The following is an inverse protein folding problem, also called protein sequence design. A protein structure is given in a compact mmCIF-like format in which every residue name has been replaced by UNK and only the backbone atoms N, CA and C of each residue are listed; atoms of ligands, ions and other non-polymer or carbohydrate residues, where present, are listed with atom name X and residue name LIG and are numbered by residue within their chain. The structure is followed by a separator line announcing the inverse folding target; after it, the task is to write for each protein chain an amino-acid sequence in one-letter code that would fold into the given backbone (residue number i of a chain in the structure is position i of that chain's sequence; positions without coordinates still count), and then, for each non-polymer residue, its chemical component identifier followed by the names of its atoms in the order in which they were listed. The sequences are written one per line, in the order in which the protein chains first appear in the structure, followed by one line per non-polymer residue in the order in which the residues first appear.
data_IF_563524123324
#
_entry.id   IF_563524123324
#
_cell.length_a   1.000
_cell.length_b   1.000
_cell.length_c   1.000
_cell.angle_alpha   90.00
_cell.angle_beta   90.00
_cell.angle_gamma   90.00
#
_symmetry.space_group_name_H-M   'P 1'
#
loop_
_entity.id
_entity.type
_entity.pdbx_description
1 polymer ?
#
# COMPACT_ATOMS: atom_id res chain seq x y z
N UNK A 1 26.21 -20.78 32.42
CA UNK A 1 25.03 -19.87 32.54
C UNK A 1 24.19 -18.77 32.68
N UNK A 2 24.87 -17.86 31.46
CA UNK A 2 24.88 -16.69 30.75
C UNK A 2 24.21 -16.96 29.24
N UNK A 3 22.74 -17.19 29.21
CA UNK A 3 21.82 -16.90 27.97
C UNK A 3 20.71 -17.03 28.41
N UNK A 4 20.02 -15.81 29.33
CA UNK A 4 18.37 -15.36 28.84
C UNK A 4 18.11 -13.78 29.44
N UNK A 5 18.88 -13.23 29.10
CA UNK A 5 18.70 -11.56 28.83
C UNK A 5 18.00 -11.53 27.44
N UNK A 6 16.63 -12.02 27.43
CA UNK A 6 16.31 -11.21 26.18
C UNK A 6 15.15 -10.17 26.65
N UNK A 7 15.90 -9.01 26.20
CA UNK A 7 15.52 -7.44 26.81
C UNK A 7 14.03 -7.99 26.42
N UNK A 8 13.80 -8.06 27.20
CA UNK A 8 11.95 -7.40 27.36
C UNK A 8 11.86 -6.08 27.25
N UNK A 9 12.13 -5.19 25.75
CA UNK A 9 11.58 -3.49 25.74
C UNK A 9 9.80 -4.05 26.32
N UNK A 10 9.79 -3.45 27.43
CA UNK A 10 8.65 -3.03 27.44
C UNK A 10 8.35 -1.58 27.10
N UNK A 11 7.40 -2.08 26.11
CA UNK A 11 6.64 -1.08 25.38
C UNK A 11 6.09 0.12 26.40
N UNK A 12 6.29 1.21 25.93
CA UNK A 12 5.66 2.14 26.90
C UNK A 12 4.25 2.40 26.63
N UNK A 13 3.33 3.33 26.92
CA UNK A 13 1.89 3.45 26.90
C UNK A 13 1.92 3.81 25.62
N UNK A 14 2.90 4.99 25.13
CA UNK A 14 3.13 5.57 23.89
C UNK A 14 3.38 5.59 22.67
N UNK A 15 3.89 3.95 22.52
CA UNK A 15 3.86 2.99 21.23
C UNK A 15 3.09 3.59 20.39
N UNK A 16 3.39 4.52 19.03
CA UNK A 16 3.20 4.72 18.21
C UNK A 16 2.71 3.59 16.78
N UNK A 17 1.67 3.23 16.77
CA UNK A 17 1.31 2.16 16.40
C UNK A 17 1.20 2.52 14.73
N UNK A 18 2.30 2.33 14.28
CA UNK A 18 2.65 2.60 12.35
C UNK A 18 1.52 1.83 11.72
N UNK A 19 0.80 2.48 10.97
CA UNK A 19 -0.23 1.48 9.84
C UNK A 19 0.74 1.48 8.68
N UNK A 20 0.59 -0.11 8.40
CA UNK A 20 1.59 -0.64 7.54
C UNK A 20 0.98 -0.44 5.78
N UNK A 21 1.48 -0.10 4.83
CA UNK A 21 1.01 0.39 3.67
C UNK A 21 -0.12 -0.94 3.11
N UNK A 22 0.45 -1.87 3.37
CA UNK A 22 -0.62 -3.49 3.31
C UNK A 22 -2.14 -2.67 4.12
N UNK A 23 -2.57 -1.96 5.03
CA UNK A 23 -3.87 -2.12 5.60
C UNK A 23 -4.30 -0.33 5.10
N UNK A 24 -3.72 0.39 3.84
CA UNK A 24 -3.80 1.70 3.21
C UNK A 24 -4.67 0.87 1.78
N UNK A 25 -5.94 0.81 2.39
CA UNK A 25 -6.74 0.44 0.78
C UNK A 25 -7.85 1.86 0.12
N UNK A 26 -8.14 2.01 -1.08
CA UNK A 26 -9.00 2.53 -1.15
C UNK A 26 -10.00 1.98 -2.25
N UNK A 27 -11.54 2.40 -1.90
CA UNK A 27 -12.48 1.49 -2.42
C UNK A 27 -13.07 0.68 -1.21
N UNK A 28 -14.11 -0.06 -1.62
CA UNK A 28 -14.92 -1.55 -0.63
C UNK A 28 -13.99 -1.73 0.52
N UNK A 29 -13.62 -1.66 1.67
CA UNK A 29 -13.10 -2.53 2.32
C UNK A 29 -13.26 -3.38 2.72
N UNK A 30 -14.03 -4.12 2.50
CA UNK A 30 -14.79 -5.33 3.01
C UNK A 30 -14.97 -6.41 1.59
N UNK A 31 -14.34 -5.87 0.21
CA UNK A 31 -14.29 -6.54 -0.85
C UNK A 31 -13.84 -7.94 -0.95
N UNK A 32 -14.35 -8.91 -1.59
CA UNK A 32 -13.75 -10.05 -1.96
C UNK A 32 -12.68 -10.07 -2.93
N UNK A 33 -12.68 -9.21 -3.09
CA UNK A 33 -11.54 -8.74 -4.73
C UNK A 33 -10.32 -7.60 -4.50
N UNK A 34 -9.29 -8.01 -4.69
CA UNK A 34 -8.23 -7.11 -3.98
C UNK A 34 -7.54 -6.91 -4.72
N UNK A 35 -7.29 -5.32 -5.92
CA UNK A 35 -6.10 -5.35 -6.93
C UNK A 35 -5.06 -4.69 -6.24
N UNK A 36 -3.78 -5.04 -6.41
CA UNK A 36 -3.06 -4.69 -5.85
C UNK A 36 -1.91 -4.57 -6.84
N UNK A 37 -0.78 -2.93 -6.98
CA UNK A 37 0.10 -2.94 -7.71
C UNK A 37 1.47 -2.47 -7.20
N UNK A 38 2.12 -3.01 -7.78
CA UNK A 38 3.62 -3.06 -7.09
C UNK A 38 4.37 -1.68 -7.74
N UNK A 39 4.44 -0.59 -7.27
CA UNK A 39 4.99 0.32 -8.16
C UNK A 39 5.89 1.96 -7.18
N UNK A 40 6.39 2.71 -7.62
CA UNK A 40 6.91 3.89 -7.44
C UNK A 40 6.72 5.04 -8.22
N UNK A 41 7.05 5.99 -7.55
CA UNK A 41 6.25 7.07 -7.88
C UNK A 41 7.54 7.99 -8.86
N UNK A 42 8.54 7.55 -8.89
CA UNK A 42 9.57 8.15 -10.33
C UNK A 42 8.88 7.69 -11.72
N UNK A 43 8.34 6.37 -11.66
CA UNK A 43 8.28 5.51 -12.68
C UNK A 43 6.95 6.31 -13.85
N UNK A 44 7.30 7.08 -14.74
CA UNK A 44 6.56 7.00 -15.94
C UNK A 44 5.32 5.73 -16.29
N UNK A 45 6.02 4.39 -16.07
CA UNK A 45 4.79 3.85 -16.39
C UNK A 45 3.72 3.83 -15.31
N UNK A 46 4.45 3.72 -14.37
CA UNK A 46 3.50 3.32 -12.96
C UNK A 46 2.35 4.92 -13.03
N UNK A 47 2.41 5.72 -13.26
CA UNK A 47 2.10 7.21 -13.77
C UNK A 47 0.73 6.80 -14.18
N UNK A 48 1.10 6.21 -15.43
CA UNK A 48 0.95 6.22 -16.85
C UNK A 48 -0.80 5.15 -16.32
N UNK A 49 -0.43 3.89 -15.54
CA UNK A 49 -1.37 3.58 -14.92
C UNK A 49 -2.06 4.05 -13.52
N UNK A 50 -1.35 4.54 -12.91
CA UNK A 50 -2.66 5.08 -12.26
C UNK A 50 -3.65 5.76 -12.48
N UNK A 51 -3.83 6.27 -13.83
CA UNK A 51 -5.11 6.87 -14.39
C UNK A 51 -6.11 5.39 -14.48
N UNK A 52 -5.37 4.49 -15.26
CA UNK A 52 -6.15 3.35 -15.38
C UNK A 52 -7.03 2.68 -13.92
N UNK A 53 -5.88 2.89 -13.05
CA UNK A 53 -6.81 2.27 -12.00
C UNK A 53 -7.64 3.29 -11.69
N UNK A 54 -7.90 4.48 -11.56
CA UNK A 54 -8.87 5.50 -11.33
C UNK A 54 -9.65 5.04 -12.05
N UNK A 55 -9.35 4.52 -13.31
CA UNK A 55 -10.90 4.18 -14.13
C UNK A 55 -11.79 2.90 -13.75
N UNK A 56 -10.57 2.25 -13.08
CA UNK A 56 -11.29 0.66 -13.03
C UNK A 56 -11.83 0.84 -11.07
N UNK A 57 -11.16 1.43 -10.41
CA UNK A 57 -12.32 2.16 -9.07
C UNK A 57 -13.43 2.77 -9.21
N UNK A 58 -13.59 3.32 -10.54
CA UNK A 58 -14.64 4.19 -10.89
C UNK A 58 -16.12 2.64 -11.43
N UNK A 59 -15.46 2.03 -12.59
CA UNK A 59 -15.81 0.78 -12.82
C UNK A 59 -16.33 -0.21 -11.95
N UNK A 60 -15.55 -0.56 -11.17
CA UNK A 60 -15.87 -1.42 -10.01
C UNK A 60 -16.08 -0.89 -8.86
N UNK A 61 -16.71 0.43 -8.83
CA UNK A 61 -17.32 0.93 -7.36
C UNK A 61 -18.01 -0.23 -6.48
N UNK A 62 -17.94 -0.06 -5.11
CA UNK A 62 -18.90 -1.19 -4.42
C UNK A 62 -18.25 -2.37 -4.50
N UNK A 63 -17.37 -3.15 -5.34
CA UNK A 63 -17.00 -4.31 -5.92
C UNK A 63 -15.90 -5.05 -5.49
N UNK A 64 -15.01 -4.17 -5.49
CA UNK A 64 -13.10 -4.19 -4.93
C UNK A 64 -12.38 -3.23 -3.84
N UNK A 65 -11.22 -3.47 -3.89
CA UNK A 65 -10.82 -2.51 -3.43
C UNK A 65 -9.11 -2.36 -3.96
N UNK A 66 -8.59 -1.28 -3.69
CA UNK A 66 -7.12 -1.54 -4.15
C UNK A 66 -6.16 -1.18 -3.14
N UNK A 67 -5.06 -1.70 -3.69
CA UNK A 67 -3.72 -1.35 -1.91
C UNK A 67 -2.53 -0.88 -3.39
N UNK A 68 -2.11 0.12 -2.94
CA UNK A 68 -0.34 0.49 -3.67
C UNK A 68 0.89 -0.10 -2.82
N UNK A 69 1.46 -0.67 -3.27
CA UNK A 69 2.17 -1.49 -2.74
C UNK A 69 3.93 -1.03 -3.54
N UNK A 70 4.95 -0.65 -2.34
CA UNK A 70 5.96 0.77 -2.91
C UNK A 70 7.04 -0.77 -3.43
N UNK A 71 7.63 -0.41 -4.58
CA UNK A 71 8.95 -1.30 -4.76
C UNK A 71 9.20 0.19 -5.64
N UNK A 72 9.90 0.50 -5.08
CA UNK A 72 10.68 1.86 -5.72
C UNK A 72 12.33 1.13 -6.43
N UNK A 73 12.82 1.49 -7.57
CA UNK A 73 13.99 0.80 -8.16
C UNK A 73 14.78 2.10 -7.90
N UNK A 74 15.52 1.94 -6.86
CA UNK A 74 16.41 3.07 -6.24
C UNK A 74 17.91 3.02 -7.00
N UNK A 75 18.57 2.27 -8.02
CA UNK A 75 19.55 1.99 -8.93
C UNK A 75 18.99 2.88 -10.14
N UNK A 76 18.11 3.28 -10.77
CA UNK A 76 17.41 4.00 -11.55
C UNK A 76 16.75 5.75 -10.88
N UNK A 77 16.00 5.36 -9.95
CA UNK A 77 14.82 6.40 -9.78
C UNK A 77 15.68 6.91 -8.33
N UNK A 78 16.69 7.93 -7.97
CA UNK A 78 17.26 8.01 -7.00
C UNK A 78 16.12 8.71 -5.76
N UNK A 79 15.47 9.28 -6.08
CA UNK A 79 14.31 10.02 -5.50
C UNK A 79 12.75 8.98 -4.93
N UNK A 80 12.99 8.08 -5.32
CA UNK A 80 11.83 6.76 -5.19
C UNK A 80 11.11 6.27 -4.11
N UNK A 81 12.54 6.29 -3.20
CA UNK A 81 12.32 5.71 -1.77
C UNK A 81 11.88 6.64 -0.89
N UNK A 82 12.15 7.68 -0.76
CA UNK A 82 11.62 9.22 -0.39
C UNK A 82 10.40 9.33 -0.31
N UNK A 83 10.53 9.53 -1.95
CA UNK A 83 8.73 9.55 -2.39
C UNK A 83 7.85 8.29 -1.67
N UNK A 84 8.18 6.86 -1.58
CA UNK A 84 7.61 6.00 -1.08
C UNK A 84 7.54 6.15 0.32
N UNK A 85 8.53 6.49 1.19
CA UNK A 85 8.20 6.90 2.81
C UNK A 85 7.41 8.09 2.48
N UNK A 86 7.44 9.18 2.18
CA UNK A 86 6.55 10.21 2.15
C UNK A 86 5.14 9.66 2.11
N UNK A 87 4.60 9.09 1.09
CA UNK A 87 3.25 8.29 1.17
C UNK A 87 3.59 7.71 2.47
N UNK A 88 3.85 6.37 2.89
CA UNK A 88 3.56 6.17 4.09
C UNK A 88 3.24 6.95 5.15
N UNK A 89 4.15 8.26 5.63
CA UNK A 89 4.00 9.24 6.10
C UNK A 89 2.92 10.03 6.45
N UNK A 90 2.68 10.45 5.05
CA UNK A 90 1.17 10.68 5.01
C UNK A 90 -0.27 9.91 5.24
N UNK A 91 -0.05 8.72 5.11
CA UNK A 91 -1.09 7.54 5.60
C UNK A 91 -1.47 7.30 6.72
N UNK A 92 0.05 7.64 7.61
CA UNK A 92 -0.36 7.71 9.27
C UNK A 92 -1.28 8.40 9.75
N UNK A 93 -1.84 9.62 9.03
CA UNK A 93 -3.01 10.84 9.21
C UNK A 93 -4.33 10.82 8.32
N UNK A 94 -4.25 9.13 7.63
CA UNK A 94 -5.13 9.03 6.73
C UNK A 94 -5.20 9.35 5.12
N UNK A 95 -4.32 10.17 5.04
CA UNK A 95 -3.61 11.07 3.53
C UNK A 95 -2.96 10.76 2.44
N UNK A 96 -2.97 9.11 2.89
CA UNK A 96 -1.77 8.39 2.06
C UNK A 96 -2.27 8.63 0.43
N UNK A 97 -3.88 8.67 -0.18
CA UNK A 97 -4.19 8.39 -1.30
C UNK A 97 -3.99 10.28 -1.80
N UNK A 98 -4.27 11.09 -0.97
CA UNK A 98 -4.21 12.54 -1.66
C UNK A 98 -2.51 12.18 -1.90
N UNK A 99 -1.37 11.87 -1.02
CA UNK A 99 -0.09 12.09 -1.35
C UNK A 99 -0.10 11.32 -2.50
N UNK A 100 -0.75 10.37 -2.75
CA UNK A 100 -0.33 9.32 -3.56
C UNK A 100 -0.48 10.20 -4.98
N UNK A 101 -1.60 10.60 -5.49
CA UNK A 101 -2.01 11.68 -6.31
C UNK A 101 -1.12 12.87 -6.35
N UNK A 102 -1.06 13.37 -6.03
CA UNK A 102 0.04 14.25 -5.41
C UNK A 102 1.66 14.03 -6.15
N UNK A 103 2.15 13.01 -5.67
CA UNK A 103 3.48 12.42 -6.32
C UNK A 103 3.21 12.16 -7.45
N UNK A 104 2.15 11.40 -7.87
CA UNK A 104 2.73 10.64 -9.46
C UNK A 104 2.31 12.37 -10.17
N UNK A 105 1.60 13.58 -9.83
CA UNK A 105 1.38 14.61 -10.80
C UNK A 105 2.75 15.09 -10.99
N UNK A 106 3.27 15.16 -10.16
CA UNK A 106 4.90 15.45 -9.62
C UNK A 106 5.89 15.03 -9.64
N UNK A 107 6.05 13.34 -10.72
CA UNK A 107 6.77 12.54 -10.35
C UNK A 107 8.31 12.91 -10.93
N UNK A 108 8.42 14.07 -12.10
CA UNK A 108 9.51 14.73 -12.22
C UNK A 108 10.79 15.54 -10.73
N UNK A 109 9.81 16.16 -10.11
CA UNK A 109 10.21 17.08 -8.51
C UNK A 109 10.11 16.12 -7.25
N UNK A 110 10.51 15.42 -7.02
CA UNK A 110 10.29 14.43 -6.13
C UNK A 110 11.66 14.79 -4.65
N UNK A 111 12.21 16.06 -4.37
CA UNK A 111 13.57 16.40 -4.04
C UNK A 111 12.74 16.64 -2.34
N UNK A 112 13.35 16.28 -1.32
CA UNK A 112 12.57 16.30 0.18
C UNK A 112 11.99 17.40 0.46
N UNK A 113 12.45 18.39 0.03
CA UNK A 113 11.75 20.05 0.29
C UNK A 113 10.70 19.84 -0.63
N UNK A 114 10.09 19.68 -1.65
CA UNK A 114 8.81 19.30 -2.51
C UNK A 114 8.04 18.25 -2.06
N UNK A 115 8.89 16.81 -1.24
CA UNK A 115 7.82 16.46 -0.83
C UNK A 115 6.90 16.66 0.22
N UNK A 116 7.87 17.62 1.36
CA UNK A 116 7.03 18.96 2.59
C UNK A 116 6.28 19.26 1.99
N UNK A 117 6.32 19.96 0.75
CA UNK A 117 5.26 21.17 0.28
C UNK A 117 4.07 20.42 -0.39
N UNK A 118 4.64 19.20 -0.94
CA UNK A 118 3.44 18.12 -1.65
C UNK A 118 2.37 17.22 -0.13
N UNK A 119 2.80 17.10 1.07
CA UNK A 119 2.41 17.02 1.78
C UNK A 119 1.39 17.62 2.60
N UNK A 120 1.42 18.79 2.56
CA UNK A 120 0.87 20.03 2.87
C UNK A 120 -0.53 20.23 2.05
N UNK A 121 -0.08 20.21 0.64
CA UNK A 121 -0.73 19.82 -0.06
C UNK A 121 -1.69 19.27 -0.35
N UNK A 122 -1.31 17.58 0.20
CA UNK A 122 -2.32 16.30 0.78
C UNK A 122 -3.20 16.57 2.02
N UNK A 123 -2.78 17.34 2.75
CA UNK A 123 -3.97 17.89 3.75
C UNK A 123 -2.54 17.40 5.11
N UNK A 124 -1.62 16.75 5.07
CA UNK A 124 -0.76 16.47 6.32
C UNK A 124 -0.23 17.41 7.02
N UNK A 125 -1.49 17.74 8.71
CA UNK A 125 -0.96 18.67 9.67
C UNK A 125 0.39 18.49 10.55
N UNK A 126 0.70 16.45 10.33
CA UNK A 126 2.21 16.44 11.15
C UNK A 126 3.70 17.39 10.85
N UNK A 127 4.12 18.12 11.99
CA UNK A 127 4.84 19.68 12.06
C UNK A 127 6.50 18.75 12.00
N UNK A 128 6.36 17.03 12.36
CA UNK A 128 7.34 16.67 12.23
C UNK A 128 7.88 15.89 10.68
N UNK A 129 6.74 16.00 10.03
CA UNK A 129 7.01 15.10 8.20
C UNK A 129 8.77 15.41 7.97
N UNK A 130 9.02 16.51 7.91
CA UNK A 130 9.91 16.64 7.26
C UNK A 130 11.16 15.66 7.91
N UNK A 131 11.30 15.98 9.54
CA UNK A 131 12.25 15.35 10.31
C UNK A 131 12.12 13.78 10.43
N UNK A 132 10.66 13.61 10.43
CA UNK A 132 10.70 12.19 10.28
C UNK A 132 11.17 11.23 9.14
N UNK A 133 10.45 12.47 7.96
CA UNK A 133 11.28 11.95 6.49
C UNK A 133 12.25 11.83 6.24
N UNK A 134 13.43 12.20 6.77
CA UNK A 134 15.02 12.66 6.62
C UNK A 134 15.79 11.25 7.56
N UNK A 135 14.77 11.31 8.62
CA UNK A 135 15.32 10.30 9.48
C UNK A 135 14.83 8.63 9.33
N UNK A 136 14.18 8.70 8.33
CA UNK A 136 14.03 7.40 7.38
C UNK A 136 13.05 6.50 8.57
N UNK A 137 12.11 7.26 9.33
CA UNK A 137 11.23 6.56 10.51
C UNK A 137 10.20 5.54 9.40
N UNK A 138 9.78 5.63 8.20
CA UNK A 138 8.83 5.15 7.67
C UNK A 138 10.04 4.06 6.54
N UNK A 139 11.32 4.22 6.64
CA UNK A 139 12.09 3.38 5.84
C UNK A 139 11.86 1.36 5.86
N UNK A 140 11.11 1.20 6.90
CA UNK A 140 11.22 -0.32 6.80
C UNK A 140 9.78 -0.86 6.09
N UNK A 141 8.93 0.27 6.05
CA UNK A 141 7.83 -0.07 5.67
C UNK A 141 7.71 -0.41 4.36
N UNK A 142 8.52 0.42 3.42
CA UNK A 142 9.10 0.49 1.94
C UNK A 142 9.50 -1.05 2.28
N UNK A 143 10.63 -1.30 3.29
CA UNK A 143 11.50 -2.15 2.71
C UNK A 143 10.51 -3.41 2.95
N UNK A 144 10.20 -4.03 3.42
CA UNK A 144 8.70 -4.51 3.64
C UNK A 144 8.29 -4.78 2.69
N UNK A 145 7.91 -3.87 2.20
CA UNK A 145 6.90 -4.01 0.83
C UNK A 145 8.04 -4.21 -0.46
N UNK A 146 9.01 -4.30 -0.63
CA UNK A 146 10.10 -4.47 -1.65
C UNK A 146 10.17 -6.09 -1.56
N UNK A 147 10.61 -6.19 -0.01
CA UNK A 147 10.35 -7.77 0.33
C UNK A 147 9.59 -8.56 -0.15
N UNK A 148 8.30 -8.10 0.14
CA UNK A 148 7.64 -8.88 -0.46
C UNK A 148 6.62 -9.11 -1.86
N UNK A 149 6.97 -8.19 -2.86
CA UNK A 149 7.13 -7.60 -3.95
C UNK A 149 8.22 -9.15 -4.12
N UNK A 150 9.15 -8.66 -3.82
CA UNK A 150 10.33 -9.85 -4.57
C UNK A 150 9.94 -10.92 -4.38
N UNK A 151 9.27 -11.66 -3.13
CA UNK A 151 8.79 -12.84 -2.36
C UNK A 151 7.83 -13.16 -3.46
N UNK A 152 7.03 -12.43 -4.51
CA UNK A 152 5.92 -12.63 -5.08
C UNK A 152 6.36 -12.63 -6.26
N UNK A 153 7.64 -12.50 -6.95
CA UNK A 153 8.03 -12.68 -8.49
C UNK A 153 8.15 -10.97 -8.73
N UNK A 154 8.00 -9.92 -8.14
CA UNK A 154 7.59 -9.15 -8.58
C UNK A 154 9.74 -8.98 -8.93
N UNK A 155 9.73 -8.43 -10.41
CA UNK A 155 10.91 -8.16 -10.77
C UNK A 155 10.73 -6.59 -11.36
N UNK A 156 10.47 -6.05 -11.57
CA UNK A 156 9.85 -5.05 -12.88
C UNK A 156 8.70 -4.32 -12.22
N UNK A 157 8.31 -3.19 -12.62
CA UNK A 157 7.18 -2.00 -12.50
C UNK A 157 6.60 -1.31 -13.52
N UNK A 158 4.89 -1.20 -13.33
CA UNK A 158 4.29 -1.33 -12.17
C UNK A 158 4.14 -3.19 -12.70
N UNK A 159 3.58 -3.55 -11.77
CA UNK A 159 2.87 -4.86 -11.67
C UNK A 159 1.71 -5.28 -10.74
N UNK A 160 0.82 -6.26 -11.27
CA UNK A 160 -0.48 -5.73 -10.71
C UNK A 160 -0.67 -7.59 -10.17
N UNK A 161 -1.92 -7.74 -9.22
CA UNK A 161 -2.11 -8.69 -8.68
C UNK A 161 -3.72 -8.50 -8.42
N UNK A 162 -4.22 -9.73 -8.77
CA UNK A 162 -6.10 -9.97 -8.18
C UNK A 162 -5.88 -10.57 -7.27
N UNK A 163 -5.73 -10.55 -6.12
CA UNK A 163 -5.69 -11.41 -4.22
C UNK A 163 -4.47 -11.54 -4.66
N UNK A 164 -4.24 -13.42 -4.62
CA UNK A 164 -2.88 -13.77 -4.41
C UNK A 164 -2.68 -13.85 -6.26
N UNK A 165 -2.99 -14.01 -6.93
CA UNK A 165 -2.69 -14.06 -8.56
C UNK A 165 -2.32 -12.79 -9.04
N UNK A 166 -1.03 -13.20 -9.86
CA UNK A 166 -0.26 -12.44 -10.47
C UNK A 166 -0.85 -11.85 -12.21
N UNK A 167 -1.30 -10.60 -12.33
CA UNK A 167 -2.03 -10.56 -13.51
C UNK A 167 -0.94 -10.39 -14.86
N UNK A 168 -0.56 -11.09 -15.68
CA UNK A 168 0.05 -11.51 -16.77
C UNK A 168 -0.10 -10.55 -18.32
N UNK A 169 0.77 -9.96 -18.51
CA UNK A 169 0.38 -9.10 -19.60
C UNK A 169 0.77 -7.76 -19.83
N UNK A 170 0.39 -6.90 -20.27
CA UNK A 170 0.73 -5.33 -19.74
C UNK A 170 -1.22 -4.98 -19.36
N UNK A 171 -0.27 -3.70 -18.28
CA UNK A 171 -1.62 -3.31 -17.27
C UNK A 171 -2.56 -2.77 -17.45
N UNK A 172 -2.59 -2.85 -19.25
CA UNK A 172 -4.28 -2.11 -19.76
C UNK A 172 -5.48 -2.08 -18.97
N UNK A 173 -6.57 -1.06 -19.07
CA UNK A 173 -7.58 -1.15 -18.43
C UNK A 173 -8.48 -2.39 -19.18
N UNK A 174 -8.47 -2.62 -20.61
CA UNK A 174 -9.05 -4.37 -21.00
C UNK A 174 -8.21 -5.68 -20.08
N UNK A 175 -7.06 -5.77 -19.86
CA UNK A 175 -6.78 -6.55 -19.18
C UNK A 175 -6.51 -6.71 -17.67
N UNK A 176 -6.71 -5.73 -16.93
CA UNK A 176 -6.95 -5.73 -15.50
C UNK A 176 -8.34 -6.28 -15.37
N UNK A 177 -9.21 -5.76 -16.54
CA UNK A 177 -10.46 -5.75 -16.60
C UNK A 177 -10.57 -6.96 -16.42
N UNK A 178 -10.61 -7.54 -17.04
CA UNK A 178 -10.67 -9.59 -17.08
C UNK A 178 -10.36 -10.08 -15.98
N UNK A 179 -8.95 -9.84 -15.46
CA UNK A 179 -8.39 -10.22 -14.15
C UNK A 179 -9.48 -10.01 -13.52
N UNK A 180 -9.90 -8.98 -13.08
CA UNK A 180 -11.13 -8.34 -11.93
C UNK A 180 -12.46 -9.12 -11.87
N UNK A 181 -12.82 -9.50 -13.42
CA UNK A 181 -13.78 -9.80 -13.73
C UNK A 181 -14.17 -11.63 -13.63
N UNK A 182 -12.57 -12.36 -13.82
CA UNK A 182 -12.89 -13.72 -13.15
C UNK A 182 -12.58 -13.94 -11.39
N UNK A 183 -12.12 -13.04 -11.62
CA UNK A 183 -12.29 -13.34 -9.51
C UNK A 183 -13.67 -12.63 -9.06
N UNK A 184 -14.02 -12.01 -9.63
CA UNK A 184 -15.77 -11.96 -9.00
C UNK A 184 -16.30 -12.36 -8.83
N UNK A 185 -16.27 -13.34 -10.17
CA UNK A 185 -17.05 -14.86 -10.73
C UNK A 185 -16.63 -15.70 -9.66
N UNK A 186 -15.23 -15.90 -9.68
CA UNK A 186 -14.72 -17.02 -8.74
C UNK A 186 -15.40 -16.63 -7.14
N UNK A 187 -15.07 -15.25 -6.86
CA UNK A 187 -15.77 -14.98 -5.20
C UNK A 187 -17.56 -15.06 -4.91
N UNK A 188 -18.39 -15.08 -5.96
CA UNK A 188 -19.45 -15.41 -6.04
C UNK A 188 -20.15 -17.00 -6.10
N UNK A 189 -19.07 -17.82 -6.67
CA UNK A 189 -19.22 -19.70 -6.45
C UNK A 189 -18.80 -20.41 -5.10
N UNK A 190 -18.17 -19.18 -4.31
CA UNK A 190 -17.63 -19.92 -3.38
C UNK A 190 -19.12 -19.73 -2.20
N UNK A 191 -19.50 -21.26 -1.74
CA UNK A 191 -20.25 -21.07 -0.65
C UNK A 191 -19.84 -19.85 0.93
N UNK A 192 -20.71 -18.80 1.19
CA UNK A 192 -20.30 -18.39 2.14
C UNK A 192 -19.91 -19.23 3.18
N UNK A 193 -18.61 -19.41 3.53
CA UNK A 193 -17.42 -19.67 5.10
C UNK A 193 -18.82 -19.32 6.23
N UNK A 194 -19.52 -20.52 7.00
CA UNK A 194 -19.91 -20.24 7.67
C UNK A 194 -19.16 -19.42 9.09
N UNK A 195 -19.01 -18.43 9.60
CA UNK A 195 -18.40 -17.82 10.55
C UNK A 195 -18.79 -19.06 11.43
N UNK A 196 -17.44 -19.39 11.94
CA UNK A 196 -17.79 -20.08 13.53
C UNK A 196 -18.06 -19.63 14.64
N UNK A 197 -19.40 -19.46 15.18
CA UNK A 197 -19.26 -18.67 16.22
C UNK A 197 -18.27 -18.98 17.49
N UNK A 198 -17.03 -17.90 17.67
CA UNK A 198 -16.57 -18.20 19.30
C UNK A 198 -17.47 -18.61 20.33
N UNK A 199 -17.22 -20.03 21.50
CA UNK A 199 -17.57 -20.26 22.18
C UNK A 199 -17.81 -19.33 23.04
N UNK A 200 -18.87 -19.27 23.94
CA UNK A 200 -19.34 -18.59 24.62
C UNK A 200 -18.60 -19.58 25.95
N UNK A 201 -18.00 -18.32 26.77
CA UNK A 201 -17.49 -18.77 28.17
C UNK A 201 -18.66 -18.83 28.70
N UNK A 202 -18.63 -20.08 29.40
CA UNK A 202 -19.53 -20.40 30.52
C UNK A 202 -18.95 -19.66 31.97
N UNK A 203 -19.41 -18.36 32.26
CA UNK A 203 -19.11 -18.40 34.12
C UNK A 203 -20.47 -19.16 34.65
N UNK A 204 -19.13 -19.76 35.85
CA UNK A 204 -19.34 -20.08 37.13
C UNK A 204 -19.61 -19.58 38.10
N UNK A 205 -20.59 -19.61 38.45
CA UNK A 205 -21.18 -18.93 39.71
C UNK A 205 -19.82 -19.74 41.11
#
# INVERSE_FOLDING_TARGET
DAQKGVLKMAFKKDDVIIIEPREMFVGNKDAAVTLIEFGEYESEECAKVNEIVKQLLIEYDGKIRFQFRHFPLTLIHQRSLKASESAVAAGQEGKFWEMHNVLFANRRNLGTTSLKLYSKEAGVNNKKFLDELVNGVYGWQVQDDIKEGRNRGVKEIPVFFVNDEMVSGKPTFANLSAALDAALKKSKSKPAAKKKAAPKKKQKA
#
